data_IF_814699199257
#
_entry.id   IF_814699199257
#
_cell.length_a   1.000
_cell.length_b   1.000
_cell.length_c   1.000
_cell.angle_alpha   90.00
_cell.angle_beta   90.00
_cell.angle_gamma   90.00
#
_symmetry.space_group_name_H-M   'P 1'
#
loop_
_entity.id
_entity.type
_entity.pdbx_description
1 polymer ?
#
# COMPACT_ATOMS: atom_id res chain seq x y z
N UNK A 1 -45.91 -7.85 72.81
CA UNK A 1 -44.68 -7.26 71.91
C UNK A 1 -44.20 -8.64 70.56
N UNK A 2 -45.45 -7.73 69.63
CA UNK A 2 -45.03 -9.07 68.52
C UNK A 2 -44.48 -8.40 67.51
N UNK A 3 -43.44 -8.95 67.21
CA UNK A 3 -42.16 -8.66 66.03
C UNK A 3 -42.55 -9.16 64.65
N UNK A 4 -43.38 -8.48 63.94
CA UNK A 4 -43.01 -8.55 62.51
C UNK A 4 -42.12 -8.96 61.63
N UNK A 5 -41.63 -10.26 61.08
CA UNK A 5 -40.79 -10.53 60.03
C UNK A 5 -41.41 -10.58 58.87
N UNK A 6 -41.11 -9.12 58.19
CA UNK A 6 -41.21 -8.98 56.64
C UNK A 6 -40.38 -9.59 55.99
N UNK A 7 -40.45 -10.69 54.94
CA UNK A 7 -40.20 -11.73 54.59
C UNK A 7 -39.78 -10.90 52.70
N UNK A 8 -39.02 -10.17 52.35
CA UNK A 8 -39.00 -9.71 50.87
C UNK A 8 -38.77 -11.01 50.24
N UNK A 9 -39.87 -11.22 49.25
CA UNK A 9 -39.77 -12.29 47.78
C UNK A 9 -39.09 -11.15 47.16
N UNK A 10 -37.71 -11.05 46.74
CA UNK A 10 -37.01 -10.92 45.24
C UNK A 10 -37.51 -11.94 44.43
N UNK A 11 -38.67 -11.38 43.76
CA UNK A 11 -39.21 -12.20 42.35
C UNK A 11 -38.08 -12.96 41.62
N UNK A 12 -37.83 -13.66 41.15
CA UNK A 12 -36.77 -14.23 40.43
C UNK A 12 -37.11 -14.02 39.12
N UNK A 13 -38.50 -13.18 38.44
CA UNK A 13 -39.16 -12.93 37.87
C UNK A 13 -38.55 -11.89 36.97
N UNK A 14 -37.60 -11.15 37.78
CA UNK A 14 -36.93 -9.71 36.90
C UNK A 14 -35.43 -10.08 36.58
N UNK A 15 -35.30 -11.30 36.67
CA UNK A 15 -34.11 -11.70 36.28
C UNK A 15 -33.67 -12.45 34.98
N UNK A 16 -34.94 -12.93 34.16
CA UNK A 16 -35.51 -13.80 33.04
C UNK A 16 -35.39 -12.40 31.95
N UNK A 17 -36.23 -11.55 32.44
CA UNK A 17 -36.50 -10.11 31.78
C UNK A 17 -34.49 -9.74 31.09
N UNK A 18 -34.40 -9.49 32.17
CA UNK A 18 -32.76 -8.97 32.12
C UNK A 18 -31.44 -9.30 31.48
N UNK A 19 -31.98 -10.79 31.46
CA UNK A 19 -31.27 -11.82 30.44
C UNK A 19 -31.09 -11.77 28.74
N UNK A 20 -32.90 -11.51 28.48
CA UNK A 20 -33.02 -11.54 27.29
C UNK A 20 -32.81 -10.32 26.60
N UNK A 21 -33.32 -9.25 27.44
CA UNK A 21 -33.08 -7.55 26.72
C UNK A 21 -31.13 -7.61 26.72
N UNK A 22 -30.36 -7.95 27.58
CA UNK A 22 -29.31 -8.12 27.43
C UNK A 22 -29.12 -8.66 26.15
N UNK A 23 -29.54 -10.17 25.96
CA UNK A 23 -29.23 -10.70 24.76
C UNK A 23 -29.81 -10.19 23.36
N UNK A 24 -30.58 -9.37 23.08
CA UNK A 24 -30.98 -8.63 22.51
C UNK A 24 -30.37 -7.41 22.03
N UNK A 25 -30.06 -6.69 22.73
CA UNK A 25 -29.30 -5.25 23.01
C UNK A 25 -27.70 -6.10 22.32
N UNK A 26 -26.53 -6.92 22.89
CA UNK A 26 -25.94 -8.09 22.40
C UNK A 26 -25.88 -8.05 20.38
N UNK A 27 -27.25 -9.25 19.94
CA UNK A 27 -26.99 -8.93 18.66
C UNK A 27 -27.17 -7.71 18.31
N UNK A 28 -28.02 -6.92 18.67
CA UNK A 28 -28.14 -5.30 17.75
C UNK A 28 -26.76 -5.03 17.70
N UNK A 29 -26.16 -4.86 18.88
CA UNK A 29 -24.52 -4.32 18.97
C UNK A 29 -23.48 -5.03 18.09
N UNK A 30 -23.61 -6.43 18.15
CA UNK A 30 -22.85 -7.04 16.97
C UNK A 30 -22.77 -6.80 15.62
N UNK A 31 -24.03 -7.28 14.87
CA UNK A 31 -24.53 -7.01 14.21
C UNK A 31 -24.18 -5.73 13.21
N UNK A 32 -24.97 -4.17 14.33
CA UNK A 32 -24.48 -3.30 13.75
C UNK A 32 -23.13 -2.78 13.58
N UNK A 33 -22.20 -3.35 14.47
CA UNK A 33 -20.74 -3.08 14.37
C UNK A 33 -20.01 -3.65 13.10
N UNK A 34 -20.44 -4.97 12.63
CA UNK A 34 -20.05 -5.58 11.38
C UNK A 34 -20.43 -4.91 10.32
N UNK A 35 -21.80 -4.28 10.21
CA UNK A 35 -22.52 -3.44 9.34
C UNK A 35 -21.71 -2.18 9.10
N UNK A 36 -21.19 -1.27 9.96
CA UNK A 36 -20.82 -0.35 10.45
C UNK A 36 -19.05 -0.42 9.86
N UNK A 37 -18.12 -1.35 10.30
CA UNK A 37 -17.17 -1.72 9.54
C UNK A 37 -16.79 -2.44 8.43
N UNK A 38 -17.82 -3.25 7.50
CA UNK A 38 -17.95 -3.39 6.71
C UNK A 38 -18.10 -1.77 5.62
N UNK A 39 -18.96 -1.11 5.74
CA UNK A 39 -19.25 0.16 5.22
C UNK A 39 -17.70 0.68 5.27
N UNK A 40 -17.45 0.60 6.24
CA UNK A 40 -16.13 1.94 6.43
C UNK A 40 -15.04 1.17 5.98
N UNK A 41 -14.80 0.42 5.85
CA UNK A 41 -13.42 -0.67 4.89
C UNK A 41 -13.84 -0.80 4.07
N UNK A 42 -15.07 -0.31 3.07
CA UNK A 42 -15.64 -0.23 1.81
C UNK A 42 -15.36 0.97 0.99
N UNK A 43 -15.27 1.72 1.70
CA UNK A 43 -15.46 3.37 1.59
C UNK A 43 -13.96 3.51 1.66
N UNK A 44 -12.99 2.92 2.63
CA UNK A 44 -11.66 3.33 3.06
C UNK A 44 -10.97 2.73 1.10
N UNK A 45 -11.40 1.40 0.92
CA UNK A 45 -11.31 0.98 -0.18
C UNK A 45 -11.18 1.96 -1.43
N UNK A 46 -13.01 2.25 -1.50
CA UNK A 46 -12.66 2.77 -2.50
C UNK A 46 -12.01 4.16 -3.15
N UNK A 47 -12.09 5.16 -1.73
CA UNK A 47 -10.77 5.84 -1.83
C UNK A 47 -9.51 5.87 -2.17
N UNK A 48 -9.35 4.70 -1.97
CA UNK A 48 -7.51 4.31 -1.95
C UNK A 48 -7.90 3.92 -3.63
N UNK A 49 -8.42 3.30 -4.00
CA UNK A 49 -8.87 3.59 -5.35
C UNK A 49 -8.94 4.57 -6.19
N UNK A 50 -9.44 5.60 -5.81
CA UNK A 50 -9.41 7.09 -6.63
C UNK A 50 -8.12 7.28 -6.63
N UNK A 51 -7.60 7.33 -4.93
CA UNK A 51 -6.24 8.21 -5.08
C UNK A 51 -4.63 7.62 -5.94
N UNK A 52 -5.44 6.14 -6.33
CA UNK A 52 -4.30 5.47 -7.70
C UNK A 52 -4.75 5.95 -8.80
N UNK A 53 -6.14 6.15 -9.17
CA UNK A 53 -6.03 6.71 -10.09
C UNK A 53 -6.08 7.89 -10.17
N UNK A 54 -5.60 8.65 -9.24
CA UNK A 54 -5.72 10.11 -9.46
C UNK A 54 -3.83 10.49 -9.58
N UNK A 55 -3.20 9.24 -9.10
CA UNK A 55 -1.51 9.46 -9.09
C UNK A 55 -1.45 9.18 -10.66
N UNK A 56 -1.77 7.54 -11.05
CA UNK A 56 -1.54 7.40 -12.78
C UNK A 56 -2.09 8.55 -13.57
N UNK A 57 -3.20 9.32 -13.43
CA UNK A 57 -3.66 10.52 -14.25
C UNK A 57 -2.55 11.58 -13.92
N UNK A 58 -1.25 11.78 -12.93
CA UNK A 58 -1.10 12.83 -12.98
C UNK A 58 0.55 12.45 -13.75
N UNK A 59 0.21 11.27 -13.52
CA UNK A 59 2.00 10.86 -13.94
C UNK A 59 1.94 10.62 -15.80
N UNK A 60 0.72 10.54 -16.38
CA UNK A 60 -0.04 10.38 -17.75
C UNK A 60 0.19 12.05 -18.49
N UNK A 61 0.05 12.95 -17.17
CA UNK A 61 -0.21 14.22 -17.53
C UNK A 61 1.04 14.85 -17.34
N UNK A 62 2.06 14.15 -16.84
CA UNK A 62 3.11 14.97 -16.39
C UNK A 62 4.08 15.36 -17.88
N UNK A 63 4.82 17.02 -17.41
CA UNK A 63 5.34 17.93 -18.75
C UNK A 63 6.78 16.31 -19.00
N UNK A 64 6.19 17.05 -20.54
CA UNK A 64 7.86 16.26 -21.27
C UNK A 64 8.74 17.89 -20.84
N UNK A 65 9.92 17.43 -20.53
CA UNK A 65 11.26 18.96 -20.37
C UNK A 65 12.56 18.65 -20.83
N UNK A 66 13.08 19.04 -22.05
CA UNK A 66 14.11 19.40 -22.66
C UNK A 66 15.51 19.96 -21.49
N UNK A 67 16.56 19.44 -21.30
CA UNK A 67 17.62 19.64 -20.50
C UNK A 67 17.10 20.55 -19.11
N UNK A 68 16.29 20.15 -18.41
CA UNK A 68 15.61 20.91 -17.01
C UNK A 68 16.91 21.87 -16.37
N UNK A 69 16.29 23.34 -16.32
CA UNK A 69 16.94 24.17 -15.63
C UNK A 69 16.56 24.03 -13.85
N UNK A 70 15.25 23.87 -14.05
CA UNK A 70 14.79 23.67 -12.35
C UNK A 70 14.62 22.47 -11.66
N UNK A 71 14.53 22.11 -10.79
CA UNK A 71 13.88 20.79 -10.32
C UNK A 71 12.53 20.11 -10.83
N UNK A 72 12.88 19.08 -11.68
CA UNK A 72 11.76 18.96 -12.41
C UNK A 72 10.63 18.19 -11.55
N UNK A 73 9.35 18.47 -11.63
CA UNK A 73 8.37 17.69 -10.89
C UNK A 73 7.97 16.19 -11.13
N UNK A 74 7.43 15.07 -9.97
CA UNK A 74 7.65 13.94 -9.73
C UNK A 74 6.85 13.71 -11.26
N UNK A 75 7.38 12.45 -11.96
CA UNK A 75 6.72 12.04 -13.17
C UNK A 75 6.63 12.63 -14.29
N UNK A 76 7.41 13.69 -14.58
CA UNK A 76 7.95 14.26 -15.43
C UNK A 76 8.62 13.58 -16.39
N UNK A 77 8.63 13.63 -17.42
CA UNK A 77 9.62 12.32 -19.14
C UNK A 77 10.84 13.71 -19.28
N UNK A 78 12.02 13.41 -18.95
CA UNK A 78 13.19 14.15 -19.11
C UNK A 78 13.46 13.84 -20.23
N UNK A 79 14.26 14.61 -21.36
CA UNK A 79 15.88 14.47 -22.29
C UNK A 79 16.57 14.71 -21.90
N UNK A 80 17.52 13.95 -21.58
CA UNK A 80 18.81 14.69 -20.92
C UNK A 80 19.62 14.42 -22.06
N UNK A 81 20.79 15.23 -22.61
CA UNK A 81 21.85 14.83 -23.12
C UNK A 81 23.48 14.89 -22.72
N UNK A 82 24.25 14.02 -22.30
CA UNK A 82 25.18 14.17 -21.65
C UNK A 82 25.93 12.70 -21.78
N UNK A 83 27.32 12.55 -20.72
CA UNK A 83 28.44 11.48 -20.98
C UNK A 83 27.43 10.34 -19.51
N UNK A 84 27.73 9.11 -19.76
CA UNK A 84 27.80 8.28 -18.53
C UNK A 84 29.00 8.60 -17.99
N UNK A 85 29.23 8.52 -16.61
CA UNK A 85 30.69 7.45 -15.62
C UNK A 85 30.42 6.51 -15.86
N UNK A 86 30.58 6.09 -16.43
CA UNK A 86 30.72 4.21 -15.87
C UNK A 86 31.27 3.67 -14.50
N UNK A 87 32.65 4.09 -14.39
CA UNK A 87 33.39 3.97 -13.56
C UNK A 87 32.39 4.01 -11.75
N UNK A 88 31.71 4.72 -12.10
CA UNK A 88 30.67 5.48 -11.09
C UNK A 88 29.55 4.46 -10.55
N UNK A 89 29.31 3.45 -11.52
CA UNK A 89 27.58 2.38 -11.60
C UNK A 89 28.32 2.31 -10.80
N UNK A 90 26.66 1.93 -10.06
CA UNK A 90 26.14 1.16 -8.76
C UNK A 90 25.15 0.31 -9.05
N UNK A 91 24.81 -0.88 -8.38
CA UNK A 91 23.60 -1.68 -8.63
C UNK A 91 22.81 -1.91 -7.33
N UNK A 92 21.40 -0.87 -7.61
CA UNK A 92 20.78 -1.33 -7.23
C UNK A 92 20.14 -2.63 -6.46
N UNK A 93 20.23 -3.28 -5.72
CA UNK A 93 20.07 -4.83 -5.35
C UNK A 93 18.65 -5.53 -5.23
N UNK A 94 18.45 -6.74 -5.26
CA UNK A 94 16.99 -7.30 -4.67
C UNK A 94 16.27 -7.27 -5.68
N UNK A 95 16.21 -7.03 -7.08
CA UNK A 95 15.27 -6.18 -8.15
C UNK A 95 14.67 -7.62 -8.55
N UNK A 96 13.39 -7.76 -9.06
CA UNK A 96 13.01 -9.07 -9.38
C UNK A 96 11.91 -8.35 -10.21
N UNK A 97 12.19 -9.13 -11.86
CA UNK A 97 11.48 -8.91 -12.89
C UNK A 97 11.63 -10.30 -13.81
N UNK A 98 10.03 -10.69 -14.23
CA UNK A 98 9.62 -11.49 -15.03
C UNK A 98 10.25 -12.96 -13.99
N UNK A 99 10.30 -13.27 -12.12
CA UNK A 99 10.48 -13.95 -11.31
C UNK A 99 11.54 -14.13 -11.63
N UNK A 100 12.65 -13.81 -12.00
CA UNK A 100 13.71 -13.76 -12.50
C UNK A 100 14.59 -12.68 -11.29
N UNK A 101 15.73 -13.04 -10.64
CA UNK A 101 16.55 -12.21 -9.37
C UNK A 101 17.46 -11.29 -10.07
N UNK A 102 17.74 -9.80 -10.18
CA UNK A 102 18.88 -9.58 -10.35
C UNK A 102 19.22 -8.20 -9.64
N UNK A 103 19.42 -6.81 -10.72
CA UNK A 103 19.85 -5.50 -10.03
C UNK A 103 19.57 -4.65 -11.35
N UNK A 104 19.41 -3.28 -11.10
CA UNK A 104 18.80 -2.06 -11.80
C UNK A 104 20.38 -1.28 -11.67
N UNK A 105 21.12 -1.20 -12.40
CA UNK A 105 22.23 -0.22 -12.85
C UNK A 105 21.67 1.06 -12.28
N UNK A 106 22.61 1.63 -11.22
CA UNK A 106 22.32 3.43 -11.20
C UNK A 106 23.98 4.20 -11.93
N UNK A 107 23.82 4.51 -12.78
CA UNK A 107 24.94 5.29 -13.54
C UNK A 107 24.18 6.54 -13.60
N UNK A 108 25.74 7.48 -13.12
CA UNK A 108 25.38 9.16 -12.97
C UNK A 108 25.88 9.10 -14.79
N UNK A 109 25.20 10.49 -14.96
CA UNK A 109 25.25 11.16 -16.24
C UNK A 109 26.12 12.28 -16.06
N UNK A 110 27.10 13.33 -16.77
CA UNK A 110 27.57 14.48 -16.81
C UNK A 110 26.76 14.92 -18.10
N UNK A 111 25.63 16.26 -17.65
CA UNK A 111 25.49 16.96 -18.85
C UNK A 111 26.66 18.01 -19.01
N UNK A 112 26.31 18.82 -20.14
CA UNK A 112 27.28 19.83 -21.12
C UNK A 112 27.79 21.00 -20.17
N UNK A 113 26.65 21.52 -19.00
CA UNK A 113 26.62 22.26 -17.87
C UNK A 113 27.54 21.99 -16.93
N UNK A 114 27.83 20.81 -16.99
CA UNK A 114 29.20 19.86 -16.00
C UNK A 114 27.62 19.01 -14.65
N UNK A 115 26.68 19.31 -14.89
CA UNK A 115 25.71 18.55 -14.13
C UNK A 115 25.38 17.37 -13.91
N UNK A 116 25.56 16.42 -12.70
CA UNK A 116 25.08 15.42 -12.59
C UNK A 116 23.87 14.87 -12.46
N UNK A 117 23.46 13.75 -13.15
CA UNK A 117 22.06 13.04 -12.96
C UNK A 117 22.27 11.67 -12.84
N UNK A 118 21.18 11.18 -11.98
CA UNK A 118 21.41 10.10 -11.50
C UNK A 118 20.62 8.86 -12.44
N UNK A 119 20.73 8.36 -13.24
CA UNK A 119 20.21 7.43 -14.67
C UNK A 119 19.90 6.00 -13.65
N UNK A 120 18.87 5.55 -13.69
CA UNK A 120 18.42 4.14 -13.54
C UNK A 120 18.52 3.43 -14.90
N UNK A 121 19.47 2.50 -15.68
CA UNK A 121 19.10 1.82 -16.46
C UNK A 121 18.33 0.89 -17.33
N UNK A 122 17.87 0.47 -15.84
CA UNK A 122 16.80 -1.27 -16.33
C UNK A 122 17.04 -2.22 -15.24
N UNK A 123 16.66 -3.34 -15.57
CA UNK A 123 16.95 -4.52 -14.86
C UNK A 123 18.02 -5.34 -15.86
N UNK A 124 18.71 -5.86 -14.87
CA UNK A 124 20.00 -6.13 -15.37
C UNK A 124 19.58 -7.95 -14.22
N UNK A 125 19.51 -9.19 -14.95
CA UNK A 125 19.64 -10.40 -14.53
C UNK A 125 20.99 -10.39 -13.63
N UNK A 126 20.94 -11.44 -12.51
CA UNK A 126 22.57 -11.74 -12.10
C UNK A 126 22.78 -13.13 -11.95
N UNK A 127 21.47 -13.58 -11.79
CA UNK A 127 21.32 -15.34 -11.39
C UNK A 127 21.79 -15.16 -9.26
N UNK A 128 22.16 -16.61 -9.11
CA UNK A 128 22.58 -16.33 -7.78
C UNK A 128 24.22 -15.41 -7.08
N UNK A 129 24.75 -15.48 -8.10
CA UNK A 129 25.91 -14.56 -7.65
C UNK A 129 25.91 -12.71 -7.22
N UNK A 130 27.18 -13.32 -6.49
CA UNK A 130 26.58 -11.51 -5.49
C UNK A 130 28.21 -10.66 -6.35
N UNK A 131 28.76 -11.48 -7.43
CA UNK A 131 29.92 -10.53 -8.03
C UNK A 131 28.82 -9.17 -8.94
N UNK A 132 29.38 -8.32 -9.06
CA UNK A 132 28.60 -7.08 -9.78
C UNK A 132 28.83 -8.01 -11.59
N UNK A 133 27.85 -7.41 -12.11
CA UNK A 133 27.26 -8.08 -13.27
C UNK A 133 28.23 -7.20 -14.02
N UNK A 134 28.88 -7.81 -15.04
CA UNK A 134 29.06 -6.58 -16.29
C UNK A 134 28.10 -6.27 -17.06
N UNK A 135 28.27 -4.81 -17.68
CA UNK A 135 26.98 -4.13 -17.75
C UNK A 135 27.68 -3.23 -18.91
N UNK A 136 27.91 -3.19 -19.89
CA UNK A 136 28.31 -2.30 -21.27
C UNK A 136 27.57 -0.90 -20.82
N UNK A 137 28.00 0.29 -21.45
CA UNK A 137 28.03 1.51 -21.02
C UNK A 137 28.75 2.21 -21.78
N UNK A 138 27.50 2.81 -22.76
CA UNK A 138 27.95 3.43 -23.98
C UNK A 138 28.54 4.70 -23.43
N UNK A 139 29.61 5.21 -24.34
CA UNK A 139 30.70 6.05 -24.06
C UNK A 139 30.31 7.17 -24.95
N UNK A 140 31.02 8.51 -24.79
CA UNK A 140 30.93 10.05 -25.45
C UNK A 140 29.09 10.06 -25.21
N UNK A 141 28.85 11.23 -25.96
CA UNK A 141 27.41 11.85 -25.70
C UNK A 141 26.27 11.48 -26.16
N UNK A 142 25.50 10.88 -25.26
CA UNK A 142 24.52 10.34 -25.31
C UNK A 142 23.09 11.55 -24.89
N UNK A 143 21.73 10.80 -26.01
CA UNK A 143 20.68 11.41 -25.50
C UNK A 143 19.71 10.33 -24.77
N UNK A 144 19.31 10.70 -24.01
CA UNK A 144 18.25 9.65 -22.93
C UNK A 144 16.73 10.35 -22.67
N UNK A 145 16.21 9.25 -22.48
CA UNK A 145 14.57 9.66 -22.22
C UNK A 145 14.22 8.94 -21.42
N UNK A 146 13.56 9.67 -20.56
CA UNK A 146 12.65 9.12 -18.91
C UNK A 146 12.10 9.65 -18.15
N UNK A 147 11.86 8.79 -17.01
CA UNK A 147 10.97 9.47 -16.44
C UNK A 147 11.48 9.93 -14.93
N UNK A 148 10.81 11.09 -14.57
CA UNK A 148 11.95 11.50 -13.00
C UNK A 148 11.30 11.37 -12.13
N UNK A 149 12.31 10.15 -11.04
CA UNK A 149 11.74 10.16 -9.97
C UNK A 149 12.13 10.98 -9.10
N UNK A 150 11.58 12.01 -8.00
CA UNK A 150 12.27 12.46 -6.85
C UNK A 150 12.56 11.98 -5.68
N UNK A 151 13.56 11.57 -5.00
CA UNK A 151 13.84 11.04 -3.78
C UNK A 151 12.97 11.58 -2.83
N UNK A 152 12.43 10.73 -2.73
CA UNK A 152 11.34 10.69 -1.15
C UNK A 152 11.83 9.99 0.33
N UNK A 153 11.14 10.31 0.90
CA UNK A 153 11.55 9.26 2.84
C UNK A 153 11.91 7.94 2.27
N UNK A 154 12.91 7.62 2.31
CA UNK A 154 13.24 5.98 2.13
C UNK A 154 12.61 5.07 3.65
N UNK A 155 12.42 3.75 3.27
CA UNK A 155 12.21 2.71 5.00
C UNK A 155 13.58 2.81 5.36
N UNK A 156 13.70 2.80 6.78
CA UNK A 156 14.36 2.47 7.76
C UNK A 156 15.34 1.18 7.01
N UNK A 157 16.79 1.30 7.34
CA UNK A 157 17.43 -0.04 6.38
C UNK A 157 18.37 -1.13 8.15
N UNK A 158 18.24 -2.16 7.87
CA UNK A 158 18.48 -2.35 9.06
C UNK A 158 20.15 -3.00 8.10
N UNK A 159 20.83 -2.05 8.67
CA UNK A 159 22.69 -2.48 7.85
C UNK A 159 22.63 -1.36 7.27
N UNK A 160 24.12 -1.78 6.37
CA UNK A 160 24.55 -0.79 5.62
C UNK A 160 23.98 -0.61 4.00
N UNK A 161 23.54 0.31 3.64
CA UNK A 161 22.80 0.60 2.09
C UNK A 161 24.19 0.23 1.18
N UNK A 162 25.53 0.35 1.59
CA UNK A 162 26.38 -0.20 0.20
C UNK A 162 27.44 -1.06 0.76
N UNK A 163 27.54 -2.16 -0.20
CA UNK A 163 28.06 -3.39 0.08
C UNK A 163 28.86 -3.36 -1.15
N UNK A 164 30.22 -2.91 -1.36
CA UNK A 164 30.91 -2.92 -2.20
C UNK A 164 30.47 -1.45 -3.62
N UNK A 165 29.91 -2.35 -4.45
CA UNK A 165 29.29 -1.98 -5.56
C UNK A 165 27.78 -1.84 -5.42
N UNK A 166 27.11 -2.75 -4.59
CA UNK A 166 26.17 -3.10 -4.47
C UNK A 166 25.26 -1.93 -3.64
N UNK A 167 23.73 -1.61 -3.57
CA UNK A 167 23.39 -0.33 -2.56
C UNK A 167 21.70 -1.19 -2.77
N UNK A 168 21.20 -1.02 -1.38
CA UNK A 168 20.19 -1.84 -0.94
C UNK A 168 19.19 -0.93 -1.31
N UNK A 169 18.94 0.90 -1.26
CA UNK A 169 18.14 1.78 -1.58
C UNK A 169 19.01 2.80 -2.64
N UNK A 170 18.46 3.66 -3.33
CA UNK A 170 18.92 4.74 -3.92
C UNK A 170 18.93 6.03 -2.93
N UNK A 171 20.40 6.45 -2.77
CA UNK A 171 20.59 7.43 -1.40
C UNK A 171 22.01 7.84 -2.02
N UNK A 172 21.52 9.09 -2.90
CA UNK A 172 22.90 10.03 -3.58
C UNK A 172 23.99 10.05 -2.57
N UNK A 173 23.72 9.54 -1.53
CA UNK A 173 25.19 10.08 -0.48
C UNK A 173 26.24 9.01 -0.56
N UNK A 174 25.58 7.82 -1.34
CA UNK A 174 26.26 6.57 -1.91
C UNK A 174 27.42 6.74 -2.91
N UNK A 175 27.83 7.61 -3.50
CA UNK A 175 28.49 8.13 -4.59
C UNK A 175 29.39 9.63 -3.69
N UNK A 176 30.68 9.09 -4.07
CA UNK A 176 31.59 10.07 -3.37
C UNK A 176 32.27 10.37 -4.52
N UNK A 177 31.52 11.47 -4.99
CA UNK A 177 32.03 12.09 -6.74
C UNK A 177 31.92 13.53 -5.64
N UNK A 178 33.16 14.76 -6.77
CA UNK A 178 33.47 15.71 -6.40
C UNK A 178 32.23 16.90 -6.64
N UNK A 179 31.13 16.79 -7.65
CA UNK A 179 30.43 17.50 -7.69
C UNK A 179 29.14 16.68 -7.11
N UNK A 180 28.18 17.53 -6.64
CA UNK A 180 26.68 16.79 -6.21
C UNK A 180 25.92 16.85 -7.29
N UNK A 181 24.96 15.81 -7.18
CA UNK A 181 23.93 15.65 -8.12
C UNK A 181 22.87 16.83 -8.39
N UNK A 182 22.65 17.32 -9.75
CA UNK A 182 21.60 18.44 -9.77
C UNK A 182 20.28 18.60 -9.05
N UNK A 183 19.74 17.55 -9.17
CA UNK A 183 18.53 17.48 -7.91
C UNK A 183 18.17 15.87 -7.02
N UNK A 184 17.48 16.03 -6.11
CA UNK A 184 17.06 14.80 -5.64
C UNK A 184 16.09 14.08 -6.43
N UNK A 185 16.55 13.36 -6.92
CA UNK A 185 16.21 11.93 -7.29
C UNK A 185 17.18 11.56 -8.22
N UNK A 186 16.24 10.82 -9.40
CA UNK A 186 17.13 9.46 -10.66
C UNK A 186 15.84 9.81 -11.64
N UNK A 187 16.61 9.29 -12.78
CA UNK A 187 15.83 9.14 -14.21
C UNK A 187 15.55 7.84 -14.08
N UNK A 188 14.20 7.52 -14.84
CA UNK A 188 14.40 6.08 -15.17
C UNK A 188 14.11 6.31 -16.48
N UNK A 189 15.36 5.00 -17.33
CA UNK A 189 15.49 5.16 -18.19
C UNK A 189 14.56 4.80 -19.29
N UNK A 190 13.74 5.19 -20.24
CA UNK A 190 12.76 4.67 -21.17
C UNK A 190 13.19 4.61 -22.37
N UNK A 191 14.00 5.48 -22.89
CA UNK A 191 14.92 5.17 -23.78
C UNK A 191 16.35 5.58 -24.31
N UNK A 192 16.90 5.68 -25.21
CA UNK A 192 18.05 5.48 -25.36
C UNK A 192 19.45 4.91 -25.38
N UNK A 193 20.61 5.42 -25.56
CA UNK A 193 21.75 4.56 -25.21
C UNK A 193 21.84 3.83 -23.98
N UNK A 194 21.74 2.49 -23.80
CA UNK A 194 22.51 1.91 -22.62
C UNK A 194 20.85 1.58 -21.92
N UNK A 195 20.09 1.71 -22.19
CA UNK A 195 18.58 1.07 -21.57
C UNK A 195 19.04 -0.32 -21.91
N UNK A 196 18.33 -0.98 -20.71
CA UNK A 196 18.31 -2.57 -20.16
C UNK A 196 16.62 -2.49 -20.40
N UNK A 197 16.81 -3.76 -19.70
CA UNK A 197 14.93 -4.60 -19.50
C UNK A 197 14.02 -3.49 -18.64
N UNK A 198 12.99 -3.24 -19.33
CA UNK A 198 12.48 -2.08 -18.23
C UNK A 198 11.92 -2.96 -17.58
N UNK A 199 11.87 -3.01 -16.08
CA UNK A 199 11.43 -3.38 -15.21
C UNK A 199 10.31 -2.80 -14.08
N UNK A 200 11.04 -1.05 -13.84
CA UNK A 200 10.01 -0.41 -13.54
C UNK A 200 8.67 0.18 -13.91
N UNK A 201 8.07 -0.16 -12.80
CA UNK A 201 6.41 0.28 -13.31
C UNK A 201 6.20 1.18 -11.88
N UNK A 202 5.46 2.54 -12.24
CA UNK A 202 4.83 2.85 -11.20
C UNK A 202 3.87 1.76 -9.75
N UNK A 203 4.95 1.43 -9.03
CA UNK A 203 4.56 0.22 -7.85
C UNK A 203 3.23 0.91 -7.41
N UNK A 204 2.20 0.19 -8.29
CA UNK A 204 0.39 0.62 -7.94
C UNK A 204 -0.46 -1.02 -7.96
N UNK A 205 -0.84 -1.37 -6.77
CA UNK A 205 -2.10 -1.98 -7.07
C UNK A 205 -3.08 -1.60 -8.02
N UNK A 206 -3.31 -2.39 -9.03
CA UNK A 206 -4.14 -1.97 -9.74
C UNK A 206 -5.48 -1.29 -8.89
N UNK A 207 -5.94 -0.08 -9.33
CA UNK A 207 -7.13 0.46 -9.17
C UNK A 207 -8.16 -0.52 -8.89
N UNK A 208 -8.48 -1.50 -10.01
CA UNK A 208 -9.60 -2.56 -9.67
C UNK A 208 -9.68 -3.15 -9.00
N UNK A 209 -8.60 -4.01 -8.48
CA UNK A 209 -8.44 -4.56 -7.15
C UNK A 209 -8.81 -3.87 -5.93
N UNK A 210 -8.50 -2.67 -5.76
CA UNK A 210 -9.05 -2.06 -4.04
C UNK A 210 -11.03 -1.79 -4.58
N UNK A 211 -11.49 -1.68 -5.88
CA UNK A 211 -12.56 -1.64 -6.16
C UNK A 211 -13.29 -3.12 -5.95
N UNK A 212 -12.72 -4.30 -6.79
CA UNK A 212 -13.16 -4.97 -6.02
C UNK A 212 -13.53 -5.45 -4.29
N UNK A 213 -12.19 -5.60 -3.58
CA UNK A 213 -12.53 -5.18 -2.37
C UNK A 213 -13.73 -4.30 -1.84
N UNK A 214 -13.52 -3.33 -2.19
CA UNK A 214 -15.20 -2.33 -1.82
C UNK A 214 -15.93 -3.09 -2.09
N UNK A 215 -16.34 -3.62 -3.15
CA UNK A 215 -17.67 -4.23 -3.57
C UNK A 215 -17.87 -5.32 -2.26
N UNK A 216 -16.63 -6.32 -1.87
CA UNK A 216 -16.36 -7.50 -1.13
C UNK A 216 -16.83 -6.88 0.10
N UNK A 217 -16.50 -5.78 0.64
CA UNK A 217 -16.74 -5.27 1.98
C UNK A 217 -18.20 -4.40 2.12
N UNK A 218 -18.71 -3.82 1.01
CA UNK A 218 -19.93 -3.78 0.70
C UNK A 218 -21.14 -4.87 1.12
N UNK A 219 -20.69 -5.69 0.20
CA UNK A 219 -21.23 -7.62 0.35
C UNK A 219 -21.47 -8.18 1.90
N UNK A 220 -20.35 -7.98 2.18
CA UNK A 220 -20.57 -7.89 3.74
C UNK A 220 -21.24 -7.68 4.68
N UNK A 221 -21.07 -6.29 4.62
CA UNK A 221 -22.04 -5.63 5.50
C UNK A 221 -23.16 -5.64 4.75
N UNK A 222 -24.06 -5.97 3.86
CA UNK A 222 -25.21 -6.01 3.32
C UNK A 222 -25.67 -7.58 3.76
N UNK A 223 -25.11 -8.66 3.74
CA UNK A 223 -25.06 -10.15 4.37
C UNK A 223 -25.43 -9.97 5.84
N UNK A 224 -24.57 -8.81 6.71
CA UNK A 224 -24.36 -8.73 8.16
C UNK A 224 -25.86 -8.13 8.64
N UNK A 225 -25.83 -6.70 7.33
CA UNK A 225 -27.35 -6.01 8.00
C UNK A 225 -28.55 -6.99 7.35
N UNK A 226 -28.74 -7.59 6.27
CA UNK A 226 -30.00 -9.01 6.43
C UNK A 226 -30.14 -9.93 7.23
N UNK A 227 -28.68 -10.61 8.03
CA UNK A 227 -28.76 -11.53 9.07
C UNK A 227 -29.10 -10.90 10.21
N UNK A 228 -29.00 -9.95 10.70
CA UNK A 228 -29.21 -8.67 11.62
C UNK A 228 -30.89 -8.69 11.98
N UNK A 229 -31.38 -8.21 10.73
CA UNK A 229 -33.09 -8.38 10.71
C UNK A 229 -33.71 -9.41 10.18
N UNK A 230 -33.46 -10.69 9.62
CA UNK A 230 -34.13 -12.01 9.47
C UNK A 230 -33.88 -12.45 11.26
N UNK A 231 -32.65 -12.35 11.93
CA UNK A 231 -33.02 -12.71 13.44
C UNK A 231 -33.59 -11.88 14.16
N UNK A 232 -33.95 -10.50 13.66
CA UNK A 232 -34.50 -9.89 14.64
C UNK A 232 -35.97 -10.18 15.13
N UNK A 233 -36.68 -10.17 13.02
CA UNK A 233 -37.96 -11.48 12.99
C UNK A 233 -38.00 -12.44 13.80
N UNK A 234 -36.96 -13.62 13.86
CA UNK A 234 -37.13 -14.47 14.45
C UNK A 234 -37.51 -14.55 15.78
N UNK A 235 -36.50 -13.52 16.58
CA UNK A 235 -36.41 -13.07 18.04
C UNK A 235 -37.92 -12.97 18.52
N UNK A 236 -38.49 -12.01 17.14
CA UNK A 236 -39.86 -10.81 17.72
C UNK A 236 -41.30 -12.27 17.45
N UNK A 237 -40.69 -13.39 16.88
CA UNK A 237 -41.93 -14.46 16.36
C UNK A 237 -42.29 -15.20 17.36
N UNK A 238 -40.89 -15.84 18.52
CA UNK A 238 -41.07 -16.20 19.60
C UNK A 238 -42.10 -16.11 20.75
N UNK A 239 -43.12 -17.38 20.56
CA UNK A 239 -44.52 -16.81 21.88
C UNK A 239 -43.70 -17.23 22.98
N UNK A 240 -44.20 -15.90 23.87
CA UNK A 240 -43.52 -16.36 25.49
C UNK A 240 -43.56 -18.14 25.83
N UNK A 241 -43.13 -18.30 26.52
CA UNK A 241 -43.18 -20.29 27.13
C UNK A 241 -44.59 -19.94 27.68
N UNK A 242 -45.54 -20.92 27.46
CA UNK A 242 -46.69 -20.93 28.75
C UNK A 242 -46.81 -21.32 30.08
N UNK A 243 -47.16 -20.61 30.60
CA UNK A 243 -47.23 -20.59 32.08
C UNK A 243 -46.86 -22.05 32.82
N UNK A 244 -46.42 -21.93 33.58
CA UNK A 244 -46.01 -23.56 34.00
C UNK A 244 -47.89 -23.85 34.52
N UNK A 245 -47.78 -25.27 34.18
CA UNK A 245 -49.28 -25.41 35.21
C UNK A 245 -48.40 -25.77 36.84
N UNK A 246 -49.82 -24.99 37.38
CA UNK A 246 -49.93 -24.61 38.65
C UNK A 246 -50.38 -26.09 39.74
N UNK A 247 -49.00 -26.55 40.11
CA UNK A 247 -49.31 -27.72 40.93
C UNK A 247 -50.77 -27.37 42.00
N UNK A 248 -51.33 -27.78 41.53
CA UNK A 248 -52.66 -28.40 42.15
C UNK A 248 -51.95 -29.66 43.57
N UNK A 249 -52.05 -28.90 45.25
CA UNK A 249 -51.53 -28.98 46.21
C UNK A 249 -53.52 -30.47 46.53
N UNK A 250 -53.12 -31.56 46.52
CA UNK A 250 -53.91 -32.87 46.55
C UNK A 250 -54.34 -32.22 48.29
N UNK A 251 -55.78 -32.40 48.67
CA UNK A 251 -56.25 -32.25 49.86
C UNK A 251 -56.13 -33.45 50.32
#
# INVERSE_FOLDING_TARGET
MSIIHGSRKTSLSDRHGGLSAARRMGWWGFWSCLVALGLALGLWQWERAADKRDYLARLAAAPRIESPIAAPPAGAQLVLTGEYLAEQTLFLDNRIHDGRLGVAPLTPLRDAEGRLWLIQRGFLPTGPSREPPAVETPTGVVTLAGRWQKAGASAPLFGPNREGSRVQRIDLSAWQLDTEFAYAGWLHLEQGPGHLASWWQPSVVPPERHLGYAVQWWGLALAALIFMLVGARRQARRPGSPPAPSKETPR
#
